data_IF_715739688908
#
_entry.id   IF_715739688908
#
_cell.length_a   1.000
_cell.length_b   1.000
_cell.length_c   1.000
_cell.angle_alpha   90.00
_cell.angle_beta   90.00
_cell.angle_gamma   90.00
#
_symmetry.space_group_name_H-M   'P 1'
#
loop_
_entity.id
_entity.type
_entity.pdbx_description
1 polymer ?
#
# COMPACT_ATOMS: atom_id res chain seq x y z
N UNK A 1 12.02 10.33 -6.90
CA UNK A 1 11.19 10.07 -8.19
C UNK A 1 10.10 8.97 -8.02
N UNK A 2 9.16 9.40 -7.43
CA UNK A 2 8.12 7.72 -6.94
C UNK A 2 6.99 7.63 -8.34
N UNK A 3 7.14 6.50 -8.60
CA UNK A 3 6.22 5.94 -9.55
C UNK A 3 5.02 5.72 -9.24
N UNK A 4 4.00 6.82 -9.83
CA UNK A 4 2.32 6.88 -9.18
C UNK A 4 2.58 8.25 -8.43
N UNK A 5 3.76 8.69 -7.77
CA UNK A 5 3.64 9.98 -7.48
C UNK A 5 3.96 11.07 -8.43
N UNK A 6 4.31 10.59 -9.40
CA UNK A 6 4.45 11.55 -10.99
C UNK A 6 2.93 12.18 -11.95
N UNK A 7 2.83 13.13 -11.59
CA UNK A 7 1.63 13.63 -12.64
C UNK A 7 0.62 12.94 -12.72
N UNK A 8 -0.32 13.68 -11.82
CA UNK A 8 -1.68 13.89 -12.09
C UNK A 8 -1.82 15.75 -12.39
N UNK A 9 -1.20 16.54 -12.80
CA UNK A 9 -1.62 17.93 -13.50
C UNK A 9 -1.99 18.06 -14.86
N UNK A 10 -3.36 18.55 -14.81
CA UNK A 10 -4.48 18.54 -16.08
C UNK A 10 -4.10 20.12 -16.22
N UNK A 11 -4.29 21.37 -15.09
CA UNK A 11 -4.12 22.46 -15.60
C UNK A 11 -4.24 23.22 -14.00
N UNK A 12 -2.63 23.19 -14.09
CA UNK A 12 -2.08 24.53 -13.29
C UNK A 12 -1.93 25.61 -12.02
N UNK A 13 -1.19 25.20 -11.09
CA UNK A 13 -0.56 24.34 -10.59
C UNK A 13 -0.41 23.95 -8.77
N UNK A 14 -0.24 22.64 -8.98
CA UNK A 14 -0.44 21.94 -7.80
C UNK A 14 1.06 21.57 -6.65
N UNK A 15 1.60 22.19 -7.45
CA UNK A 15 3.46 22.33 -6.82
C UNK A 15 3.71 23.96 -7.71
N UNK A 16 3.35 24.92 -6.31
CA UNK A 16 3.77 26.23 -6.25
C UNK A 16 5.59 26.45 -6.08
N UNK A 17 5.91 25.80 -5.51
CA UNK A 17 7.13 25.57 -4.59
C UNK A 17 8.26 25.05 -5.30
N UNK A 18 7.92 24.17 -6.52
CA UNK A 18 8.83 23.66 -7.28
C UNK A 18 9.09 22.46 -6.48
N UNK A 19 8.80 21.85 -5.38
CA UNK A 19 9.35 20.61 -5.06
C UNK A 19 9.11 19.42 -5.26
N UNK A 20 8.73 19.03 -6.42
CA UNK A 20 7.82 17.80 -6.87
C UNK A 20 6.53 17.49 -5.99
N UNK A 21 6.11 17.78 -5.38
CA UNK A 21 4.81 17.23 -4.24
C UNK A 21 4.04 18.62 -4.58
N UNK A 22 2.94 17.68 -3.79
CA UNK A 22 1.74 18.64 -4.18
C UNK A 22 1.52 19.37 -3.00
N UNK A 23 0.95 20.53 -3.34
CA UNK A 23 0.66 21.54 -2.33
C UNK A 23 -0.36 21.69 -1.15
N UNK A 24 0.20 22.35 -0.07
CA UNK A 24 -0.96 22.43 0.86
C UNK A 24 -2.46 22.43 0.36
N UNK A 25 -3.63 21.48 0.98
CA UNK A 25 -4.86 21.81 0.63
C UNK A 25 -5.30 20.88 -0.30
N UNK A 26 -3.94 19.99 -1.21
CA UNK A 26 -4.28 19.30 -2.42
C UNK A 26 -4.29 18.42 -2.22
N UNK A 27 -5.91 17.14 -2.69
CA UNK A 27 -5.97 15.72 -2.47
C UNK A 27 -5.61 15.23 -3.65
N UNK A 28 -4.53 14.50 -3.40
CA UNK A 28 -4.25 13.18 -4.72
C UNK A 28 -4.73 11.60 -4.69
N UNK A 29 -5.05 11.04 -5.69
CA UNK A 29 -5.00 9.84 -5.90
C UNK A 29 -3.99 9.35 -6.68
N UNK A 30 -3.42 8.23 -6.22
CA UNK A 30 -2.36 7.41 -6.76
C UNK A 30 -2.47 5.94 -6.23
N UNK A 31 -1.77 5.21 -7.45
CA UNK A 31 -1.72 3.58 -7.48
C UNK A 31 -0.51 3.18 -7.79
N UNK A 32 0.77 2.78 -7.08
CA UNK A 32 2.09 1.94 -7.22
C UNK A 32 1.65 0.58 -6.67
N UNK A 33 2.97 0.06 -7.17
CA UNK A 33 3.39 -1.30 -7.23
C UNK A 33 4.12 -1.78 -6.92
N UNK A 34 4.73 -2.74 -5.39
CA UNK A 34 5.24 -2.68 -4.94
C UNK A 34 5.55 -4.24 -4.91
N UNK A 35 7.03 -4.41 -4.63
CA UNK A 35 7.73 -6.21 -4.54
C UNK A 35 8.62 -5.91 -3.12
N UNK A 36 8.23 -7.18 -2.30
CA UNK A 36 8.96 -7.51 -1.00
C UNK A 36 9.16 -8.63 -1.15
N UNK A 37 10.26 -9.36 -1.11
CA UNK A 37 11.06 -10.75 -1.05
C UNK A 37 12.11 -10.94 0.06
N UNK A 38 11.94 -12.04 0.48
CA UNK A 38 13.02 -12.31 2.03
C UNK A 38 12.99 -14.15 1.72
N UNK A 39 14.01 -14.08 2.43
CA UNK A 39 14.42 -15.72 2.47
C UNK A 39 14.92 -15.72 4.13
N UNK A 40 15.33 -16.62 4.87
CA UNK A 40 15.54 -17.31 6.26
C UNK A 40 16.46 -16.41 6.71
N UNK A 41 17.31 -15.27 5.92
CA UNK A 41 18.61 -14.78 6.49
C UNK A 41 18.60 -12.83 5.82
N UNK A 42 17.90 -12.65 4.49
CA UNK A 42 18.10 -12.02 3.84
C UNK A 42 16.85 -11.10 3.11
N UNK A 43 16.61 -10.06 2.75
CA UNK A 43 15.41 -9.17 2.38
C UNK A 43 15.72 -8.29 1.35
N UNK A 44 14.68 -8.10 0.00
CA UNK A 44 14.27 -7.23 -0.87
C UNK A 44 13.10 -6.48 -1.08
N UNK A 45 13.68 -5.06 -0.82
CA UNK A 45 11.83 -4.52 -1.18
C UNK A 45 12.47 -3.59 -2.14
N UNK A 46 11.69 -3.92 -3.34
CA UNK A 46 11.61 -2.46 -4.13
C UNK A 46 10.45 -1.79 -3.90
N UNK A 47 9.98 -0.46 -3.13
CA UNK A 47 9.22 0.21 -3.14
C UNK A 47 7.94 0.83 -3.82
N UNK A 48 8.61 0.32 -5.16
CA UNK A 48 8.01 0.23 -6.49
C UNK A 48 8.02 2.29 -6.92
N UNK A 49 9.20 2.56 -6.26
CA UNK A 49 9.03 4.19 -6.30
C UNK A 49 10.57 4.59 -6.98
N UNK A 50 11.80 3.68 -7.48
CA UNK A 50 12.98 3.73 -7.68
C UNK A 50 13.71 3.74 -6.28
N UNK A 51 13.19 3.69 -4.76
CA UNK A 51 13.98 3.51 -4.32
C UNK A 51 14.25 1.69 -3.85
N UNK A 52 15.04 1.01 -3.23
CA UNK A 52 15.14 -0.11 -2.69
C UNK A 52 15.73 -0.24 -2.14
N UNK A 53 15.00 -0.67 -0.54
CA UNK A 53 15.75 -1.20 0.19
C UNK A 53 16.09 -3.13 0.99
N UNK A 54 17.19 -3.34 1.53
CA UNK A 54 17.29 -4.63 1.74
C UNK A 54 18.43 -5.04 2.12
N UNK A 55 18.79 -6.47 2.30
CA UNK A 55 20.15 -6.71 2.91
C UNK A 55 21.01 -7.30 1.41
N UNK A 56 20.18 -7.39 0.23
CA UNK A 56 20.51 -7.73 -0.86
C UNK A 56 20.26 -7.01 -2.18
N UNK A 57 21.08 -6.83 -3.54
CA UNK A 57 20.75 -5.90 -3.82
C UNK A 57 19.43 -6.10 -5.22
N UNK A 58 19.06 -7.38 -5.13
CA UNK A 58 18.21 -8.11 -6.25
C UNK A 58 17.74 -9.63 -5.31
N UNK A 59 16.35 -9.61 -5.91
CA UNK A 59 15.63 -11.11 -5.65
C UNK A 59 16.16 -11.96 -5.96
N UNK A 60 17.53 -12.49 -6.76
CA UNK A 60 17.74 -13.55 -7.01
C UNK A 60 19.10 -13.70 -6.47
N UNK A 61 19.61 -12.91 -5.54
CA UNK A 61 20.24 -13.16 -4.06
C UNK A 61 19.96 -14.18 -2.95
N UNK A 62 18.62 -13.89 -3.22
CA UNK A 62 17.93 -14.75 -2.07
C UNK A 62 17.79 -16.19 -1.83
N UNK A 63 17.97 -17.05 -1.04
CA UNK A 63 17.94 -18.81 -1.19
C UNK A 63 16.61 -19.06 -1.44
N UNK A 64 16.53 -19.43 -3.01
CA UNK A 64 15.55 -20.13 -3.42
C UNK A 64 14.81 -20.95 -2.57
N UNK A 65 15.45 -21.52 -1.77
CA UNK A 65 14.52 -22.95 -0.81
C UNK A 65 14.07 -22.34 0.21
N UNK A 66 14.08 -21.23 1.08
CA UNK A 66 13.34 -20.75 1.86
C UNK A 66 13.25 -18.91 1.17
N UNK A 67 12.85 -18.82 0.20
CA UNK A 67 12.43 -17.41 -0.50
C UNK A 67 10.32 -17.80 -0.62
N UNK A 68 10.17 -16.52 -0.14
CA UNK A 68 8.89 -15.93 0.01
C UNK A 68 8.98 -14.55 -0.82
N UNK A 69 8.06 -14.42 -1.80
CA UNK A 69 7.75 -13.31 -2.46
C UNK A 69 6.24 -13.01 -1.97
N UNK A 70 6.15 -11.60 -1.94
CA UNK A 70 5.09 -10.91 -1.26
C UNK A 70 4.89 -9.43 -2.80
N UNK A 71 3.72 -9.29 -3.43
CA UNK A 71 3.03 -8.61 -4.43
C UNK A 71 2.45 -7.49 -3.55
N UNK A 72 2.46 -6.11 -3.83
CA UNK A 72 2.18 -5.06 -3.23
C UNK A 72 0.81 -4.19 -4.24
N UNK A 73 0.02 -4.17 -4.33
CA UNK A 73 -0.74 -3.56 -5.03
C UNK A 73 -1.69 -2.00 -3.81
N UNK A 74 -0.98 -0.97 -4.13
CA UNK A 74 -1.37 0.39 -3.42
C UNK A 74 -1.61 0.81 -3.65
N UNK A 75 -3.12 1.33 -3.79
CA UNK A 75 -3.71 2.46 -4.07
C UNK A 75 -4.02 3.92 -2.62
N UNK A 76 -4.06 5.03 -2.77
CA UNK A 76 -4.22 5.72 -2.25
C UNK A 76 -4.85 6.68 -2.08
N UNK A 77 -5.62 7.88 -1.46
CA UNK A 77 -6.10 9.29 -1.27
C UNK A 77 -5.85 9.51 -0.66
N UNK A 78 -5.19 11.02 -0.31
CA UNK A 78 -5.02 11.80 0.49
C UNK A 78 -4.34 13.24 0.24
N UNK A 79 -3.94 13.76 1.63
CA UNK A 79 -3.09 15.11 1.01
C UNK A 79 -1.46 14.71 1.57
N UNK A 80 -0.90 15.80 1.08
CA UNK A 80 0.65 15.36 1.23
C UNK A 80 0.74 16.75 1.64
N UNK A 81 0.25 17.96 2.18
CA UNK A 81 0.43 19.08 2.64
C UNK A 81 2.03 19.78 2.81
N UNK A 82 2.42 19.57 1.93
CA UNK A 82 3.56 19.42 0.82
C UNK A 82 5.22 18.90 1.33
N UNK A 83 4.58 17.93 1.79
CA UNK A 83 5.29 16.81 2.52
C UNK A 83 5.51 15.19 1.38
N UNK A 84 7.01 14.56 0.93
CA UNK A 84 6.63 13.32 0.35
C UNK A 84 5.56 12.09 0.72
N UNK A 85 5.35 12.63 2.15
CA UNK A 85 4.32 11.46 2.76
C UNK A 85 3.21 12.12 3.02
N UNK A 86 2.22 10.81 3.23
CA UNK A 86 1.29 11.34 2.88
C UNK A 86 0.51 11.75 4.53
N UNK A 87 -0.31 13.14 4.59
CA UNK A 87 -0.68 13.55 6.08
C UNK A 87 -1.94 12.72 6.68
N UNK A 88 -2.98 12.79 5.47
CA UNK A 88 -4.15 12.66 6.25
C UNK A 88 -5.01 11.77 4.49
N UNK A 89 -6.02 11.07 4.96
CA UNK A 89 -6.63 10.40 3.67
C UNK A 89 -6.62 8.50 4.23
N UNK A 90 -6.37 8.06 3.18
CA UNK A 90 -6.79 6.60 3.58
C UNK A 90 -5.54 5.83 2.39
N UNK A 91 -5.09 4.71 2.73
CA UNK A 91 -4.52 3.63 1.76
C UNK A 91 -5.17 2.25 1.66
N UNK A 92 -5.10 1.45 1.10
CA UNK A 92 -5.85 0.42 0.38
C UNK A 92 -4.76 -0.74 -0.49
N UNK A 93 -4.12 -1.21 0.76
CA UNK A 93 -3.34 -2.66 0.21
C UNK A 93 -3.68 -3.64 -0.17
N UNK A 94 -3.34 -4.01 -1.81
CA UNK A 94 -3.56 -5.22 -1.85
C UNK A 94 -2.19 -6.19 -2.04
N UNK A 95 -2.12 -7.25 -1.10
CA UNK A 95 -1.15 -7.88 -1.31
C UNK A 95 -1.39 -9.22 -1.16
N UNK A 96 -0.59 -10.04 -2.44
CA UNK A 96 -0.15 -11.41 -2.64
C UNK A 96 0.96 -11.96 -2.72
N UNK A 97 0.98 -13.38 -1.42
CA UNK A 97 1.90 -13.82 -1.20
C UNK A 97 2.33 -15.49 -1.81
N UNK A 98 3.57 -15.23 -2.20
CA UNK A 98 3.92 -17.10 -2.06
C UNK A 98 4.95 -17.37 -2.10
N UNK A 99 5.45 -18.73 -1.64
CA UNK A 99 6.81 -19.14 -1.27
C UNK A 99 6.45 -20.00 -0.40
N UNK A 100 7.69 -19.88 0.16
CA UNK A 100 7.99 -20.96 1.53
C UNK A 100 7.51 -20.98 3.01
N UNK A 101 7.20 -19.92 3.79
CA UNK A 101 6.12 -19.41 4.63
C UNK A 101 4.76 -19.00 4.42
N UNK A 102 4.42 -18.13 3.30
CA UNK A 102 2.97 -17.84 3.09
C UNK A 102 2.93 -17.65 1.58
N UNK A 103 1.42 -17.99 1.74
CA UNK A 103 0.66 -18.21 0.12
C UNK A 103 -0.62 -17.75 0.54
N UNK A 104 -0.46 -16.77 0.78
CA UNK A 104 -1.82 -15.87 1.42
C UNK A 104 -2.31 -14.50 0.36
N UNK A 105 -3.19 -14.05 0.80
CA UNK A 105 -3.77 -13.13 0.05
C UNK A 105 -4.32 -11.87 1.18
N UNK A 106 -4.13 -11.09 1.05
CA UNK A 106 -4.19 -10.00 2.24
C UNK A 106 -5.17 -8.50 1.08
N UNK A 107 -5.82 -8.16 1.85
CA UNK A 107 -6.72 -6.89 1.85
C UNK A 107 -6.80 -6.05 2.83
N UNK A 108 -5.68 -5.22 3.18
CA UNK A 108 -5.59 -3.84 3.87
C UNK A 108 -6.23 -2.70 3.43
N UNK A 109 -7.33 -1.92 4.51
CA UNK A 109 -7.13 -0.87 4.44
C UNK A 109 -6.72 0.16 5.70
N UNK A 110 -5.87 1.50 5.58
CA UNK A 110 -5.12 2.23 6.43
C UNK A 110 -6.00 3.30 6.46
N UNK A 111 -6.05 3.94 7.71
CA UNK A 111 -7.32 5.31 7.41
C UNK A 111 -6.29 6.18 8.52
N UNK A 112 -6.41 7.68 7.95
CA UNK A 112 -6.29 8.65 9.24
C UNK A 112 -7.00 9.02 9.99
N UNK A 113 -7.37 9.40 10.71
CA UNK A 113 -8.21 9.93 12.35
C UNK A 113 -8.97 10.62 11.24
N UNK A 114 -8.63 11.80 10.46
CA UNK A 114 -9.53 12.23 9.66
C UNK A 114 -10.89 11.71 8.72
N UNK A 115 -10.87 10.66 8.61
CA UNK A 115 -10.91 9.36 7.38
C UNK A 115 -12.64 8.81 8.57
N UNK A 116 -13.86 9.32 8.13
CA UNK A 116 -15.01 8.59 8.94
C UNK A 116 -15.12 7.06 9.28
N UNK A 117 -14.23 6.70 8.54
CA UNK A 117 -13.50 4.88 9.10
C UNK A 117 -13.29 4.51 10.54
N UNK A 118 -12.38 5.40 10.67
CA UNK A 118 -10.85 5.78 11.49
C UNK A 118 -12.23 5.50 12.86
N UNK A 119 -11.47 4.76 14.07
CA UNK A 119 -12.38 4.49 15.19
C UNK A 119 -11.88 4.83 16.58
N UNK A 120 -10.19 5.21 16.75
CA UNK A 120 -9.81 5.14 17.68
C UNK A 120 -9.29 4.13 18.26
N UNK A 121 -9.28 2.67 17.73
CA UNK A 121 -8.43 1.93 18.51
C UNK A 121 -7.10 1.78 18.69
N UNK A 122 -7.19 1.41 20.00
CA UNK A 122 -5.46 1.10 19.99
C UNK A 122 -4.71 0.34 19.02
N UNK A 123 -5.53 -1.00 18.99
CA UNK A 123 -4.97 -2.54 18.72
C UNK A 123 -4.73 -1.70 17.38
N UNK A 124 -5.44 -1.54 16.55
CA UNK A 124 -5.10 -0.76 15.21
C UNK A 124 -4.44 -0.04 14.55
N UNK A 125 -3.87 0.88 16.07
CA UNK A 125 -2.80 2.74 15.76
C UNK A 125 -1.84 2.07 15.00
N UNK A 126 -1.39 2.70 13.98
CA UNK A 126 -0.20 2.78 13.43
C UNK A 126 0.68 4.20 12.91
N UNK A 127 1.33 4.69 12.83
CA UNK A 127 1.65 5.81 12.67
C UNK A 127 1.43 7.20 13.36
N UNK A 128 0.72 6.90 14.89
CA UNK A 128 0.03 7.62 15.84
C UNK A 128 -1.24 8.26 15.46
N UNK A 129 -1.58 8.48 14.65
CA UNK A 129 -3.14 9.49 13.89
C UNK A 129 -3.35 8.20 12.67
N UNK A 130 -3.03 7.56 12.97
CA UNK A 130 -3.05 6.17 11.82
C UNK A 130 -4.26 4.58 12.03
N UNK A 131 -5.04 4.33 11.23
CA UNK A 131 -5.32 2.92 11.30
C UNK A 131 -5.38 2.16 10.90
N UNK A 132 -4.70 0.73 10.80
CA UNK A 132 -5.11 -0.51 9.86
C UNK A 132 -6.28 -1.09 10.04
N UNK A 133 -6.87 -1.65 9.22
CA UNK A 133 -7.87 -2.84 9.22
C UNK A 133 -7.53 -3.85 8.53
N UNK A 134 -7.86 -5.09 8.36
CA UNK A 134 -7.53 -6.24 7.83
C UNK A 134 -9.18 -6.44 7.22
N UNK A 135 -9.59 -6.00 6.02
CA UNK A 135 -10.85 -5.82 4.84
C UNK A 135 -10.90 -7.58 5.02
N UNK A 136 -10.16 -8.19 4.20
CA UNK A 136 -10.16 -9.54 3.95
C UNK A 136 -8.84 -10.43 4.20
N UNK A 137 -8.62 -11.99 4.78
CA UNK A 137 -7.44 -12.56 4.81
C UNK A 137 -7.30 -13.88 4.07
N UNK A 138 -7.02 -14.64 3.62
CA UNK A 138 -7.02 -15.80 3.06
C UNK A 138 -7.47 -16.74 3.73
N UNK A 139 -7.90 -17.54 3.22
CA UNK A 139 -8.94 -18.61 4.47
C UNK A 139 -9.96 -17.84 5.48
N UNK A 140 -10.11 -16.13 5.58
CA UNK A 140 -10.71 -15.72 6.31
C UNK A 140 -11.34 -14.78 5.61
N UNK A 141 -12.50 -14.54 4.83
CA UNK A 141 -13.16 -13.73 4.13
C UNK A 141 -14.64 -13.16 4.47
N UNK A 142 -14.99 -11.92 4.61
CA UNK A 142 -16.55 -10.82 4.33
C UNK A 142 -16.68 -11.46 3.56
N UNK A 143 -16.50 -12.34 2.60
CA UNK A 143 -17.63 -12.28 1.16
C UNK A 143 -18.33 -13.29 1.56
N UNK A 144 -19.37 -12.58 1.53
CA UNK A 144 -21.28 -13.38 1.99
C UNK A 144 -21.42 -13.69 0.40
N UNK A 145 -20.90 -14.99 0.05
CA UNK A 145 -21.33 -15.90 -1.27
C UNK A 145 -22.96 -15.30 -1.32
N UNK A 146 -23.15 -14.17 -2.31
CA UNK A 146 -24.65 -14.19 -2.60
C UNK A 146 -25.69 -15.41 -3.18
N UNK A 147 -26.06 -16.31 -2.07
CA UNK A 147 -26.94 -17.50 -2.19
C UNK A 147 -27.23 -17.71 -3.97
N UNK A 148 -27.31 -16.81 -4.84
CA UNK A 148 -27.73 -17.37 -6.43
C UNK A 148 -27.30 -15.45 -6.62
N UNK A 149 -25.91 -16.36 -7.93
CA UNK A 149 -25.22 -15.56 -8.43
C UNK A 149 -25.94 -14.13 -9.41
N UNK A 150 -25.46 -12.90 -9.46
CA UNK A 150 -26.03 -12.01 -9.98
C UNK A 150 -26.25 -11.88 -11.30
N UNK A 151 -27.46 -12.22 -12.36
CA UNK A 151 -27.75 -12.53 -13.77
C UNK A 151 -27.96 -13.83 -14.17
N UNK A 152 -28.19 -14.58 -13.12
CA UNK A 152 -29.52 -15.52 -13.19
C UNK A 152 -30.60 -15.62 -12.59
N UNK A 153 -31.69 -15.18 -13.30
CA UNK A 153 -33.16 -15.36 -13.56
C UNK A 153 -33.75 -17.14 -14.15
#
# INVERSE_FOLDING_TARGET
MVPGHQKQVENGTIDADGNEYPDEGVTVNGKYTSLYAYDASDWYWDLGDGRIQGTVDSVDELDESTLTVCDYQVQYRGNFENDPFLDSGWIMNNINCSGYDDNNHYNYLIVHETDPRYTGSSDFSIWGNWEYKALTISGMGNLVRPETPVGQE
#
